data_IF_452786051223
#
_entry.id   IF_452786051223
#
_cell.length_a   1.000
_cell.length_b   1.000
_cell.length_c   1.000
_cell.angle_alpha   90.00
_cell.angle_beta   90.00
_cell.angle_gamma   90.00
#
_symmetry.space_group_name_H-M   'P 1'
#
loop_
_entity.id
_entity.type
_entity.pdbx_description
1 polymer ?
#
# COMPACT_ATOMS: atom_id res chain seq x y z
N UNK A 1 -15.00 -31.36 -1.17
CA UNK A 1 -15.47 -30.66 -0.99
C UNK A 1 -14.31 -29.56 -1.15
N UNK A 2 -14.28 -27.89 -2.05
CA UNK A 2 -13.39 -27.12 -1.92
C UNK A 2 -14.04 -26.49 -0.52
N UNK A 3 -13.31 -25.98 0.41
CA UNK A 3 -13.84 -25.07 1.26
C UNK A 3 -13.63 -23.56 1.03
N UNK A 4 -14.78 -23.13 1.57
CA UNK A 4 -15.03 -21.56 1.23
C UNK A 4 -13.93 -20.84 1.90
N UNK A 5 -12.89 -20.33 1.13
CA UNK A 5 -11.76 -18.97 1.83
C UNK A 5 -12.45 -17.80 2.03
N UNK A 6 -13.73 -17.51 1.16
CA UNK A 6 -14.19 -16.22 0.79
C UNK A 6 -14.61 -15.84 2.20
N UNK A 7 -15.45 -16.35 2.83
CA UNK A 7 -16.11 -16.40 3.99
C UNK A 7 -17.56 -16.07 3.27
N UNK A 8 -17.87 -15.99 2.09
CA UNK A 8 -19.11 -14.65 1.36
C UNK A 8 -18.61 -13.81 0.96
N UNK A 9 -17.27 -13.53 0.69
CA UNK A 9 -17.25 -12.18 0.18
C UNK A 9 -17.29 -12.20 -0.91
N UNK A 10 -17.05 -11.01 -1.55
CA UNK A 10 -17.02 -10.84 -2.92
C UNK A 10 -15.70 -11.13 -3.65
N UNK A 11 -15.27 -11.57 -4.66
CA UNK A 11 -14.14 -11.64 -5.48
C UNK A 11 -13.58 -10.14 -5.67
N UNK A 12 -14.46 -9.03 -5.78
CA UNK A 12 -14.37 -8.30 -6.29
C UNK A 12 -13.67 -7.40 -4.75
N UNK A 13 -13.67 -7.69 -4.40
CA UNK A 13 -12.69 -7.55 -2.76
C UNK A 13 -10.86 -7.30 -2.70
N UNK A 14 -10.86 -8.16 -3.93
CA UNK A 14 -9.34 -8.59 -4.18
C UNK A 14 -8.63 -7.59 -5.07
N UNK A 15 -9.17 -6.96 -5.99
CA UNK A 15 -9.00 -5.99 -6.90
C UNK A 15 -8.78 -4.44 -6.18
N UNK A 16 -7.53 -3.94 -6.74
CA UNK A 16 -7.64 -2.59 -6.34
C UNK A 16 -8.63 -1.49 -6.85
N UNK A 17 -8.71 -0.62 -6.57
CA UNK A 17 -9.93 0.53 -7.32
C UNK A 17 -9.24 0.80 -8.38
N UNK A 18 -9.47 0.57 -9.18
CA UNK A 18 -9.50 0.91 -10.66
C UNK A 18 -9.82 2.91 -11.02
N UNK A 19 -10.93 3.33 -10.38
CA UNK A 19 -11.03 4.88 -10.10
C UNK A 19 -11.76 4.89 -9.03
N UNK A 20 -11.94 6.77 -8.32
CA UNK A 20 -12.23 6.95 -7.31
C UNK A 20 -13.58 6.39 -6.57
N UNK A 21 -13.62 6.03 -5.92
CA UNK A 21 -14.82 5.03 -5.50
C UNK A 21 -15.89 6.50 -4.85
N UNK A 22 -17.29 5.98 -4.61
CA UNK A 22 -18.11 6.64 -4.53
C UNK A 22 -18.56 7.25 -2.61
N UNK A 23 -17.83 6.65 -2.09
CA UNK A 23 -17.81 7.01 -0.62
C UNK A 23 -16.68 7.48 -0.35
N UNK A 24 -16.63 9.01 0.27
CA UNK A 24 -15.38 9.93 0.42
C UNK A 24 -14.58 9.14 1.25
N UNK A 25 -15.35 8.22 2.50
CA UNK A 25 -14.08 7.64 3.42
C UNK A 25 -13.14 6.36 3.14
N UNK A 26 -13.76 5.74 2.07
CA UNK A 26 -13.01 5.03 1.37
C UNK A 26 -11.55 4.40 0.87
N UNK A 27 -10.94 3.86 1.34
CA UNK A 27 -9.36 3.31 1.04
C UNK A 27 -9.32 2.60 0.99
N UNK A 28 -7.90 2.54 -0.17
CA UNK A 28 -6.98 1.29 -0.65
C UNK A 28 -5.79 1.62 -0.06
N UNK A 29 -5.08 0.53 0.26
CA UNK A 29 -3.75 0.36 0.60
C UNK A 29 -2.79 -0.18 -0.37
N UNK A 30 -1.86 -0.02 -0.68
CA UNK A 30 -0.90 -1.14 -1.31
C UNK A 30 0.66 -0.96 -0.46
N UNK A 31 0.77 -2.41 0.52
CA UNK A 31 2.01 -2.00 1.29
C UNK A 31 3.36 -3.40 0.38
N UNK A 32 4.38 -2.65 0.18
CA UNK A 32 5.28 -3.44 -0.17
C UNK A 32 6.34 -3.67 1.49
N UNK A 33 6.89 -5.13 1.52
CA UNK A 33 8.01 -5.19 2.49
C UNK A 33 9.06 -5.94 1.67
N UNK A 34 10.06 -5.29 2.39
CA UNK A 34 11.45 -5.92 1.34
C UNK A 34 12.57 -6.27 2.53
N UNK A 35 13.49 -7.50 1.88
CA UNK A 35 14.43 -7.63 2.97
C UNK A 35 15.69 -7.70 2.26
N UNK A 36 16.91 -7.21 2.41
CA UNK A 36 18.20 -7.70 1.80
C UNK A 36 18.56 -9.46 2.16
N UNK A 37 18.88 -10.25 1.49
CA UNK A 37 19.24 -11.18 2.09
C UNK A 37 20.85 -11.59 2.70
N UNK A 38 21.26 -10.51 3.05
CA UNK A 38 21.85 -10.65 4.00
C UNK A 38 21.87 -9.85 5.47
N UNK A 39 20.81 -9.52 5.32
CA UNK A 39 20.30 -8.48 6.55
C UNK A 39 20.51 -7.18 6.67
N UNK A 40 21.43 -6.58 6.05
CA UNK A 40 21.99 -5.27 6.04
C UNK A 40 20.54 -4.38 6.25
N UNK A 41 19.78 -4.37 5.45
CA UNK A 41 18.64 -3.37 5.12
C UNK A 41 17.44 -4.13 5.23
N UNK A 42 16.69 -3.40 5.96
CA UNK A 42 15.21 -3.83 5.77
C UNK A 42 14.47 -2.35 5.40
N UNK A 43 13.16 -3.04 4.34
CA UNK A 43 12.03 -1.60 4.04
C UNK A 43 10.58 -2.65 4.84
N UNK A 44 10.81 -2.59 5.97
CA UNK A 44 9.79 -3.05 6.97
C UNK A 44 8.39 -2.86 6.02
N UNK A 45 7.96 -1.41 5.62
CA UNK A 45 6.84 -1.00 4.71
C UNK A 45 7.00 0.09 4.03
N UNK A 46 7.11 -0.09 2.67
CA UNK A 46 6.61 1.24 1.72
C UNK A 46 5.08 0.55 1.72
N UNK A 47 4.58 2.14 1.92
CA UNK A 47 2.96 1.98 2.22
C UNK A 47 2.46 3.47 0.92
N UNK A 48 1.36 3.16 0.02
CA UNK A 48 0.72 3.84 -0.65
C UNK A 48 -0.55 3.99 -0.53
N UNK A 49 -1.32 4.57 0.12
CA UNK A 49 -2.72 4.96 0.74
C UNK A 49 -3.24 5.70 -0.11
N UNK A 50 -4.71 4.86 -0.68
CA UNK A 50 -5.34 6.12 -1.52
C UNK A 50 -6.70 6.32 -0.44
N UNK A 51 -7.28 7.55 -0.41
CA UNK A 51 -8.48 7.62 -0.05
C UNK A 51 -9.27 8.37 -1.09
N UNK A 52 -10.49 8.32 -1.30
CA UNK A 52 -11.55 8.96 -2.22
C UNK A 52 -11.40 10.32 -2.06
N UNK A 53 -11.86 10.61 -1.25
CA UNK A 53 -11.84 12.48 -0.65
C UNK A 53 -10.38 13.03 -1.28
N UNK A 54 -9.33 12.22 -1.38
CA UNK A 54 -7.98 12.81 -1.91
C UNK A 54 -7.19 11.83 -2.82
N UNK A 55 -8.17 11.61 -3.72
CA UNK A 55 -7.81 10.71 -4.75
C UNK A 55 -6.31 10.80 -5.38
N UNK A 56 -6.18 12.07 -6.27
CA UNK A 56 -5.43 12.59 -6.78
C UNK A 56 -4.13 12.73 -6.03
N UNK A 57 -4.24 12.51 -4.87
CA UNK A 57 -2.71 12.88 -3.95
C UNK A 57 -2.87 11.83 -2.85
N UNK A 58 -2.17 10.93 -2.73
CA UNK A 58 -1.81 9.45 -1.83
C UNK A 58 -0.78 10.14 -1.20
N UNK A 59 -0.87 9.28 -0.28
CA UNK A 59 -0.32 9.12 1.29
C UNK A 59 0.85 8.16 1.29
N UNK A 60 2.15 8.35 1.30
CA UNK A 60 3.66 7.63 0.96
C UNK A 60 4.14 7.25 2.20
N UNK A 61 4.46 6.42 2.32
CA UNK A 61 5.11 6.57 3.72
C UNK A 61 6.72 5.12 3.34
N UNK A 62 7.56 5.26 3.56
CA UNK A 62 8.79 4.40 3.60
C UNK A 62 9.74 4.89 4.61
N UNK A 63 9.68 2.98 5.33
CA UNK A 63 10.61 2.66 6.36
C UNK A 63 11.71 1.96 6.04
N UNK A 64 13.26 2.70 6.97
CA UNK A 64 14.02 2.14 6.04
C UNK A 64 15.12 1.47 7.43
N UNK A 65 15.49 0.17 7.75
CA UNK A 65 15.78 -0.71 8.87
C UNK A 65 17.53 -0.84 8.30
N UNK A 66 18.59 -0.18 9.25
CA UNK A 66 19.56 -0.74 9.46
C UNK A 66 19.92 -2.02 10.39
N UNK A 67 21.04 -2.59 10.13
CA UNK A 67 21.34 -3.68 11.46
C UNK A 67 21.67 -3.20 12.84
N UNK A 68 22.05 -1.89 12.81
CA UNK A 68 22.08 -0.82 14.43
C UNK A 68 20.79 -1.05 14.94
N UNK A 69 19.60 -1.71 14.33
CA UNK A 69 18.10 -1.34 15.23
C UNK A 69 17.77 -0.24 14.76
N UNK A 70 18.32 1.00 14.04
CA UNK A 70 17.59 2.32 13.76
C UNK A 70 16.32 2.35 13.00
N UNK A 71 15.75 2.72 12.68
CA UNK A 71 14.66 3.30 11.37
C UNK A 71 14.42 4.46 11.38
N UNK A 72 14.78 4.67 9.95
CA UNK A 72 14.51 6.35 9.34
C UNK A 72 12.82 6.11 8.99
N UNK A 73 12.27 6.92 9.46
CA UNK A 73 10.86 6.78 8.86
C UNK A 73 10.47 7.70 8.18
N UNK A 74 9.49 8.02 7.14
CA UNK A 74 9.17 9.17 6.24
C UNK A 74 8.05 8.86 5.79
N UNK A 75 7.13 10.13 6.26
CA UNK A 75 5.61 9.87 5.46
C UNK A 75 5.47 11.10 4.92
N UNK A 76 4.69 11.32 4.22
CA UNK A 76 4.03 12.71 3.66
C UNK A 76 3.43 12.50 2.42
N UNK A 77 3.06 13.37 1.27
CA UNK A 77 2.02 13.31 0.17
C UNK A 77 2.93 13.53 -1.21
N UNK A 78 2.12 12.81 -2.14
CA UNK A 78 2.68 12.48 -3.47
C UNK A 78 1.52 12.61 -4.44
N UNK A 79 1.51 13.38 -5.61
CA UNK A 79 0.50 13.16 -6.99
C UNK A 79 0.47 11.23 -7.10
N UNK A 80 -1.08 11.29 -7.42
CA UNK A 80 -1.44 10.24 -8.08
C UNK A 80 -0.26 9.45 -9.24
N UNK A 81 -0.02 8.23 -9.65
CA UNK A 81 1.05 8.65 -10.58
C UNK A 81 0.07 7.51 -11.85
N UNK A 82 0.05 7.53 -13.02
CA UNK A 82 -0.62 6.38 -13.59
C UNK A 82 0.26 5.36 -13.55
N UNK A 83 -0.40 4.42 -13.16
CA UNK A 83 -0.06 2.88 -13.65
C UNK A 83 0.90 2.33 -14.25
N UNK A 84 0.93 2.61 -15.93
CA UNK A 84 1.72 2.34 -16.94
C UNK A 84 2.60 3.84 -17.20
N UNK A 85 2.50 4.84 -16.64
CA UNK A 85 3.10 5.82 -16.68
C UNK A 85 3.35 6.21 -18.39
N UNK A 86 2.04 6.28 -19.28
CA UNK A 86 1.90 6.07 -20.68
C UNK A 86 1.59 7.67 -20.99
#
# INVERSE_FOLDING_TARGET
MATDLTGGLSEELEYVFATRPDDPEMRESVNVWLWDRRDQVGIPRIGIEAVAEQWDTHDVQVNIAGTDGRVFSRYGKGDAHDPLNA
#
